data_IF_750033848595
#
_entry.id   IF_750033848595
#
_cell.length_a   1.000
_cell.length_b   1.000
_cell.length_c   1.000
_cell.angle_alpha   90.00
_cell.angle_beta   90.00
_cell.angle_gamma   90.00
#
_symmetry.space_group_name_H-M   'P 1'
#
loop_
_entity.id
_entity.type
_entity.pdbx_description
1 polymer ?
#
# COMPACT_ATOMS: atom_id res chain seq x y z
N UNK A 1 -37.52 -13.11 10.79
CA UNK A 1 -36.85 -12.11 11.93
C UNK A 1 -36.14 -13.34 13.08
N UNK A 2 -34.96 -13.35 13.11
CA UNK A 2 -34.13 -14.19 14.55
C UNK A 2 -32.43 -13.42 14.20
N UNK A 3 -32.70 -12.00 15.31
CA UNK A 3 -31.32 -11.65 15.33
C UNK A 3 -30.71 -12.85 16.24
N UNK A 4 -29.76 -13.03 16.35
CA UNK A 4 -28.34 -13.54 17.67
C UNK A 4 -26.94 -12.96 16.75
N UNK A 5 -26.30 -12.23 16.60
CA UNK A 5 -25.27 -11.61 17.38
C UNK A 5 -24.24 -12.16 17.61
N UNK A 6 -23.13 -11.68 17.57
CA UNK A 6 -21.45 -12.75 17.28
C UNK A 6 -21.30 -12.90 18.37
N UNK A 7 -20.41 -13.78 18.40
CA UNK A 7 -19.34 -13.89 19.04
C UNK A 7 -17.93 -14.99 18.05
N UNK A 8 -17.06 -14.17 17.87
CA UNK A 8 -15.75 -14.54 17.25
C UNK A 8 -15.11 -15.36 18.80
N UNK A 9 -15.30 -16.44 18.54
CA UNK A 9 -14.95 -17.57 19.68
C UNK A 9 -13.86 -18.36 18.68
N UNK A 10 -12.43 -18.30 19.00
CA UNK A 10 -11.66 -19.19 18.82
C UNK A 10 -12.20 -20.42 19.77
N UNK A 11 -12.35 -21.81 19.38
CA UNK A 11 -12.32 -22.53 19.91
C UNK A 11 -11.08 -23.89 19.56
N UNK A 12 -9.88 -23.31 20.49
CA UNK A 12 -9.13 -24.51 20.39
C UNK A 12 -9.32 -25.51 20.37
N UNK A 13 -9.40 -26.37 19.74
CA UNK A 13 -8.78 -28.20 20.19
C UNK A 13 -7.73 -28.51 20.70
N UNK A 14 -7.39 -28.92 21.40
CA UNK A 14 -6.18 -29.42 21.90
C UNK A 14 -6.93 -30.77 21.29
N UNK A 15 -5.66 -31.84 20.85
CA UNK A 15 -5.70 -32.61 20.36
C UNK A 15 -4.09 -33.25 21.33
N UNK A 16 -4.26 -34.07 22.22
CA UNK A 16 -3.07 -34.41 22.76
C UNK A 16 -3.09 -36.03 21.72
N UNK A 17 -1.61 -36.53 20.92
CA UNK A 17 -1.23 -37.02 20.26
C UNK A 17 0.29 -37.74 20.89
N UNK A 18 0.22 -38.97 21.22
CA UNK A 18 0.79 -40.20 22.24
C UNK A 18 1.90 -40.65 20.85
N UNK A 19 3.28 -39.68 20.63
CA UNK A 19 4.03 -40.95 20.42
C UNK A 19 5.44 -40.94 21.32
N UNK A 20 5.75 -42.12 21.03
CA UNK A 20 6.61 -43.21 22.51
C UNK A 20 7.07 -42.70 23.28
N UNK A 21 7.48 -42.96 24.43
CA UNK A 21 7.72 -42.55 25.63
C UNK A 21 9.14 -41.13 26.26
N UNK A 22 8.69 -40.53 25.60
CA UNK A 22 9.74 -39.33 26.14
C UNK A 22 9.49 -38.18 26.00
N UNK A 23 8.00 -37.45 24.56
CA UNK A 23 7.74 -36.48 24.76
C UNK A 23 6.73 -35.82 24.24
N UNK A 24 5.87 -34.99 25.02
CA UNK A 24 4.99 -34.19 24.93
C UNK A 24 5.04 -32.94 24.03
N UNK A 25 4.47 -33.25 22.66
CA UNK A 25 4.74 -31.63 21.95
C UNK A 25 3.00 -30.94 21.73
N UNK A 26 2.99 -30.29 22.67
CA UNK A 26 1.51 -29.42 22.50
C UNK A 26 1.35 -28.82 21.17
N UNK A 27 0.57 -28.76 20.03
CA UNK A 27 0.09 -28.98 18.14
C UNK A 27 -0.85 -27.74 19.38
N UNK A 28 -0.60 -26.65 19.15
CA UNK A 28 -1.70 -25.76 18.57
C UNK A 28 -2.33 -24.92 17.32
N UNK A 29 -3.08 -25.63 16.69
CA UNK A 29 -3.93 -25.34 15.43
C UNK A 29 -4.51 -23.71 15.80
N UNK A 30 -3.77 -22.91 14.86
CA UNK A 30 -4.79 -21.82 14.55
C UNK A 30 -5.30 -21.92 13.64
N UNK A 31 -6.82 -21.74 13.24
CA UNK A 31 -7.64 -21.96 11.96
C UNK A 31 -8.50 -20.45 12.57
N UNK A 32 -7.89 -19.31 11.35
CA UNK A 32 -8.75 -18.59 10.41
C UNK A 32 -8.89 -18.71 9.50
N UNK A 33 -10.58 -19.09 9.31
CA UNK A 33 -11.44 -19.07 8.21
C UNK A 33 -11.42 -18.31 7.46
N UNK A 34 -11.15 -17.94 5.95
CA UNK A 34 -11.62 -16.59 5.28
C UNK A 34 -12.74 -17.86 4.31
N UNK A 35 -13.44 -16.75 4.39
CA UNK A 35 -14.33 -17.40 3.19
C UNK A 35 -14.67 -16.30 1.93
N UNK A 36 -13.97 -17.06 0.79
CA UNK A 36 -14.46 -16.12 -0.41
C UNK A 36 -14.97 -17.22 -1.25
N UNK A 37 -16.08 -16.05 -1.70
CA UNK A 37 -17.46 -16.47 -2.34
C UNK A 37 -17.45 -15.84 -4.17
N UNK A 38 -17.17 -16.74 -5.06
CA UNK A 38 -17.97 -16.61 -6.39
C UNK A 38 -18.47 -18.03 -6.81
N UNK A 39 -19.83 -17.70 -6.95
CA UNK A 39 -20.65 -18.81 -7.75
C UNK A 39 -19.96 -19.73 -8.46
N UNK A 40 -20.89 -21.09 -8.30
CA UNK A 40 -21.47 -22.43 -8.71
C UNK A 40 -20.40 -22.69 -9.62
N UNK A 41 -19.57 -23.59 -8.33
CA UNK A 41 -19.39 -25.41 -8.58
C UNK A 41 -18.88 -25.75 -7.17
N UNK A 42 -19.51 -26.68 -6.30
CA UNK A 42 -19.04 -27.33 -5.29
C UNK A 42 -18.55 -28.19 -5.01
N UNK A 43 -16.84 -27.79 -5.16
CA UNK A 43 -16.10 -29.05 -4.69
C UNK A 43 -15.26 -28.53 -3.52
N UNK A 44 -15.59 -28.95 -2.50
CA UNK A 44 -15.05 -28.79 -0.99
C UNK A 44 -13.58 -29.06 -1.16
N UNK A 45 -12.41 -28.21 -1.26
CA UNK A 45 -11.49 -28.80 -0.60
C UNK A 45 -11.28 -27.47 0.12
N UNK A 46 -10.64 -28.18 1.66
CA UNK A 46 -9.99 -27.55 2.42
C UNK A 46 -8.54 -28.24 2.74
N UNK A 47 -7.70 -27.38 2.56
CA UNK A 47 -6.16 -27.73 2.79
C UNK A 47 -5.85 -26.50 3.80
N UNK A 48 -5.68 -28.20 4.64
CA UNK A 48 -5.02 -27.66 5.99
C UNK A 48 -3.45 -27.75 5.77
N UNK A 49 -3.03 -26.76 5.41
CA UNK A 49 -1.49 -26.84 5.77
C UNK A 49 -1.05 -26.33 7.01
N UNK A 50 -0.91 -27.83 7.96
CA UNK A 50 -0.05 -27.67 9.15
C UNK A 50 1.63 -27.99 9.03
N UNK A 51 2.47 -26.52 9.72
CA UNK A 51 3.49 -26.87 9.43
C UNK A 51 3.93 -27.75 10.70
N UNK A 52 4.78 -29.03 10.50
CA UNK A 52 5.63 -29.71 11.18
C UNK A 52 7.00 -29.59 10.80
N UNK A 53 7.53 -29.72 11.55
CA UNK A 53 8.97 -29.55 11.32
C UNK A 53 9.76 -30.98 11.15
N UNK A 54 9.53 -31.39 10.22
CA UNK A 54 10.02 -32.72 9.64
C UNK A 54 8.73 -33.81 9.29
N UNK A 55 8.32 -33.48 8.04
CA UNK A 55 7.48 -34.42 6.93
C UNK A 55 6.06 -33.93 7.06
N UNK A 56 5.75 -33.30 6.01
CA UNK A 56 3.86 -32.52 5.68
C UNK A 56 3.47 -34.26 5.30
N UNK A 57 2.52 -34.44 5.64
CA UNK A 57 1.06 -36.02 5.69
C UNK A 57 0.41 -34.88 4.80
N UNK A 58 -0.15 -35.41 3.24
CA UNK A 58 -1.21 -35.09 3.01
C UNK A 58 -2.70 -36.11 3.42
N UNK A 59 -3.51 -35.58 3.98
CA UNK A 59 -4.81 -36.77 3.88
C UNK A 59 -5.99 -36.14 3.60
N UNK A 60 -6.45 -36.82 2.71
CA UNK A 60 -7.74 -36.14 1.94
C UNK A 60 -9.15 -37.37 2.43
N UNK A 61 -9.45 -36.72 3.93
CA UNK A 61 -10.85 -37.23 4.40
C UNK A 61 -12.00 -37.30 3.77
N UNK A 62 -12.33 -38.40 2.91
CA UNK A 62 -13.75 -38.62 2.22
C UNK A 62 -14.51 -38.46 3.57
N UNK A 63 -15.24 -37.96 4.10
CA UNK A 63 -16.20 -38.29 4.91
C UNK A 63 -17.29 -38.70 4.51
N UNK A 64 -17.75 -39.87 4.51
CA UNK A 64 -19.19 -40.93 4.49
C UNK A 64 -19.65 -40.89 5.65
N UNK A 65 -21.15 -40.25 5.72
CA UNK A 65 -22.15 -40.20 7.08
C UNK A 65 -23.01 -41.43 7.09
N UNK A 66 -23.69 -42.45 7.65
CA UNK A 66 -25.03 -42.67 7.58
C UNK A 66 -25.63 -42.75 8.50
N UNK A 67 -26.33 -41.89 9.44
CA UNK A 67 -26.97 -42.17 10.44
C UNK A 67 -28.24 -43.04 10.75
N UNK A 68 -28.43 -43.78 11.73
CA UNK A 68 -29.70 -44.62 11.81
C UNK A 68 -30.03 -44.00 13.33
N UNK A 69 -31.03 -43.61 13.67
CA UNK A 69 -31.84 -42.78 14.85
C UNK A 69 -32.14 -44.01 15.56
N UNK A 70 -31.88 -44.09 17.16
CA UNK A 70 -31.99 -44.81 17.88
C UNK A 70 -33.21 -44.59 19.12
N UNK A 71 -34.31 -44.39 19.38
CA UNK A 71 -35.27 -43.55 20.02
C UNK A 71 -35.62 -43.58 21.19
N UNK A 72 -34.61 -44.53 22.32
CA UNK A 72 -34.80 -44.28 23.52
C UNK A 72 -33.87 -43.62 24.76
N UNK A 73 -32.73 -43.65 24.27
CA UNK A 73 -31.51 -43.05 24.86
C UNK A 73 -31.31 -41.55 24.32
N UNK A 74 -31.43 -40.29 24.87
CA UNK A 74 -30.66 -39.27 23.98
C UNK A 74 -29.33 -39.25 24.15
N UNK A 75 -28.55 -40.05 23.56
CA UNK A 75 -26.93 -40.13 23.22
C UNK A 75 -26.83 -40.10 21.64
N UNK A 76 -26.29 -39.02 21.47
CA UNK A 76 -25.72 -39.55 19.48
C UNK A 76 -24.20 -39.86 19.65
N UNK A 77 -24.06 -41.37 19.80
CA UNK A 77 -22.61 -41.77 19.95
C UNK A 77 -22.05 -41.72 18.14
N UNK A 78 -20.72 -41.18 18.12
CA UNK A 78 -20.21 -40.78 16.85
C UNK A 78 -19.32 -41.90 16.96
N UNK A 79 -19.04 -42.73 15.99
CA UNK A 79 -17.77 -44.04 16.08
C UNK A 79 -17.06 -43.33 14.86
N UNK A 80 -16.04 -43.37 14.47
CA UNK A 80 -15.35 -43.01 13.20
C UNK A 80 -14.12 -43.68 13.55
N UNK A 81 -14.63 -44.52 12.84
CA UNK A 81 -13.20 -45.97 12.43
C UNK A 81 -12.53 -45.10 10.99
N UNK A 82 -11.40 -44.35 11.52
CA UNK A 82 -10.40 -44.06 10.27
C UNK A 82 -9.33 -45.18 10.23
N UNK A 83 -9.30 -45.92 8.92
CA UNK A 83 -8.48 -46.94 8.34
C UNK A 83 -7.20 -45.66 7.43
N UNK A 84 -6.28 -45.19 7.98
CA UNK A 84 -5.40 -44.13 7.00
C UNK A 84 -4.86 -44.90 6.11
N UNK A 85 -4.90 -44.45 4.86
CA UNK A 85 -4.00 -45.78 3.80
C UNK A 85 -2.99 -44.51 2.59
N UNK A 86 -1.65 -44.61 3.37
CA UNK A 86 -0.90 -43.96 2.52
C UNK A 86 -0.85 -43.84 0.87
N UNK A 87 -1.38 -43.17 0.35
CA UNK A 87 -1.36 -43.31 -1.27
C UNK A 87 -0.44 -43.19 -2.15
N UNK A 88 0.36 -41.99 -1.39
CA UNK A 88 1.82 -41.84 -2.08
C UNK A 88 2.75 -41.26 -1.17
N UNK A 89 4.35 -41.85 -1.23
CA UNK A 89 5.21 -40.95 -0.59
C UNK A 89 5.85 -39.67 -1.79
N UNK A 90 5.73 -38.47 -1.30
CA UNK A 90 5.95 -37.52 -2.11
C UNK A 90 7.68 -37.38 -1.87
N UNK A 91 9.03 -37.08 -2.11
CA UNK A 91 9.91 -36.53 -1.45
C UNK A 91 10.06 -35.14 -1.52
N UNK A 92 10.60 -34.78 -0.91
CA UNK A 92 10.28 -33.49 -0.06
C UNK A 92 11.29 -32.25 -1.23
N UNK A 93 12.35 -32.95 -2.30
CA UNK A 93 13.10 -32.49 -3.08
C UNK A 93 12.18 -31.42 -4.10
N UNK A 94 11.22 -32.46 -4.89
CA UNK A 94 10.26 -31.86 -5.89
C UNK A 94 9.06 -30.64 -5.57
N UNK A 95 8.94 -30.59 -4.13
CA UNK A 95 8.24 -29.61 -3.79
C UNK A 95 8.98 -27.93 -3.74
N UNK A 96 10.06 -28.20 -3.23
CA UNK A 96 10.96 -26.99 -3.15
C UNK A 96 11.06 -26.36 -4.43
N UNK A 97 10.86 -26.70 -5.65
CA UNK A 97 11.04 -25.90 -6.83
C UNK A 97 9.66 -25.08 -7.31
N UNK A 98 8.71 -26.09 -6.61
CA UNK A 98 7.31 -25.43 -7.17
C UNK A 98 7.17 -24.46 -5.95
N UNK A 99 7.13 -24.52 -4.71
CA UNK A 99 7.23 -23.52 -3.50
C UNK A 99 8.51 -22.04 -3.85
N UNK A 100 9.09 -22.05 -4.60
CA UNK A 100 10.21 -20.89 -4.91
C UNK A 100 9.67 -20.33 -5.78
N UNK A 101 8.92 -20.98 -6.92
CA UNK A 101 8.19 -20.52 -8.16
C UNK A 101 6.80 -19.62 -7.43
N UNK A 102 6.43 -19.77 -6.53
CA UNK A 102 5.40 -19.24 -5.89
C UNK A 102 5.04 -17.75 -4.46
N UNK A 103 6.85 -17.53 -4.78
CA UNK A 103 6.74 -16.70 -3.85
C UNK A 103 7.66 -15.46 -4.55
N UNK A 104 6.81 -14.91 -6.08
CA UNK A 104 7.19 -13.92 -6.48
C UNK A 104 6.60 -12.59 -5.47
N UNK A 105 7.61 -12.11 -4.65
CA UNK A 105 7.17 -10.97 -3.16
C UNK A 105 7.08 -9.80 -4.69
N UNK A 106 6.21 -9.75 -5.35
CA UNK A 106 5.69 -7.82 -5.46
C UNK A 106 6.56 -7.18 -4.61
N UNK A 107 7.28 -6.62 -4.97
CA UNK A 107 8.45 -5.39 -4.24
C UNK A 107 6.92 -4.19 -4.67
N UNK A 108 6.30 -3.50 -3.54
CA UNK A 108 5.60 -3.08 -3.48
C UNK A 108 6.13 -1.64 -4.23
N UNK A 109 6.09 -1.31 -5.51
CA UNK A 109 6.65 -0.19 -6.52
C UNK A 109 6.34 1.10 -5.34
N UNK A 110 7.22 2.01 -4.59
CA UNK A 110 6.99 2.82 -4.08
C UNK A 110 6.41 3.93 -4.54
N UNK A 111 5.26 4.68 -4.17
CA UNK A 111 4.64 5.57 -4.92
C UNK A 111 4.14 6.28 -3.61
N UNK A 112 5.05 7.65 -3.71
CA UNK A 112 4.70 8.78 -2.57
C UNK A 112 3.66 9.40 -3.10
N UNK A 113 2.85 10.52 -3.11
CA UNK A 113 2.28 11.77 -3.40
C UNK A 113 1.93 12.40 -2.09
N UNK A 114 1.96 13.93 -2.66
CA UNK A 114 2.51 14.42 -1.59
C UNK A 114 1.10 15.69 -2.11
N UNK A 115 0.38 16.05 -1.35
CA UNK A 115 -0.67 17.21 -1.71
C UNK A 115 -0.06 18.73 -1.20
N UNK A 116 0.75 19.56 -1.45
CA UNK A 116 1.25 20.31 -0.72
C UNK A 116 0.25 21.41 -0.44
N UNK A 117 0.40 22.05 0.83
CA UNK A 117 -0.67 23.14 1.37
C UNK A 117 -1.65 22.47 1.87
N UNK A 118 -2.06 21.07 1.50
CA UNK A 118 -3.49 20.58 2.40
C UNK A 118 -2.73 19.98 3.76
N UNK A 119 -3.36 20.33 4.53
CA UNK A 119 -3.61 19.89 5.61
C UNK A 119 -4.43 18.25 6.17
N UNK A 120 -5.03 17.71 4.99
CA UNK A 120 -5.78 16.47 5.44
C UNK A 120 -5.52 15.59 4.15
N UNK A 121 -5.38 14.65 4.16
CA UNK A 121 -5.14 13.21 3.19
C UNK A 121 -5.83 13.39 2.21
N UNK A 122 -6.31 13.38 0.54
CA UNK A 122 -6.86 13.31 -0.59
C UNK A 122 -7.00 11.90 -1.21
N UNK A 123 -8.13 11.98 -2.07
CA UNK A 123 -7.47 10.48 -3.00
C UNK A 123 -8.51 11.02 -4.04
N UNK A 124 -7.58 11.11 -5.14
CA UNK A 124 -8.04 11.33 -6.75
C UNK A 124 -8.98 10.30 -7.39
N UNK A 125 -9.45 10.77 -8.12
CA UNK A 125 -10.40 9.92 -9.35
C UNK A 125 -9.70 8.79 -10.21
N UNK A 126 -8.55 8.70 -10.03
CA UNK A 126 -7.46 7.03 -10.43
C UNK A 126 -7.52 6.72 -9.08
N UNK A 127 -7.76 6.75 -7.76
CA UNK A 127 -7.35 6.04 -6.71
C UNK A 127 -6.28 6.00 -6.15
N UNK A 128 -5.41 7.47 -7.04
CA UNK A 128 -4.21 7.28 -6.04
C UNK A 128 -4.21 8.18 -4.69
N UNK A 129 -3.62 8.06 -3.40
CA UNK A 129 -3.31 8.74 -2.13
C UNK A 129 -2.39 9.38 -2.38
N UNK A 130 -3.00 10.53 -1.92
CA UNK A 130 -2.07 11.81 -1.80
C UNK A 130 -2.08 12.05 0.04
N UNK A 131 -0.54 12.26 0.20
CA UNK A 131 -0.81 12.63 1.81
C UNK A 131 -1.30 14.20 1.74
N UNK A 132 -1.44 14.49 3.39
CA UNK A 132 -1.59 16.05 3.64
C UNK A 132 0.39 16.46 3.69
N UNK A 133 0.31 17.70 3.31
CA UNK A 133 1.86 18.26 3.30
C UNK A 133 2.23 18.20 4.36
N UNK A 134 3.40 18.39 5.32
CA UNK A 134 3.54 18.78 6.16
C UNK A 134 5.62 19.34 6.33
N UNK A 135 5.53 20.09 7.46
CA UNK A 135 6.98 20.58 7.58
C UNK A 135 7.77 19.31 8.60
N UNK A 136 8.67 19.01 8.14
CA UNK A 136 9.93 18.79 8.18
C UNK A 136 10.15 19.01 9.99
N UNK A 137 10.58 17.99 10.61
CA UNK A 137 10.84 17.93 11.63
C UNK A 137 11.96 16.70 12.01
N UNK A 138 12.63 16.32 13.35
CA UNK A 138 13.24 15.89 13.53
C UNK A 138 12.94 14.36 13.24
N UNK A 139 12.20 13.90 13.73
CA UNK A 139 11.53 12.59 13.99
C UNK A 139 10.59 11.99 12.57
N UNK A 140 10.50 13.10 11.01
CA UNK A 140 10.06 12.75 10.32
C UNK A 140 11.02 11.94 9.43
N UNK A 141 10.26 11.39 8.11
CA UNK A 141 10.92 10.83 7.04
C UNK A 141 11.01 11.41 5.90
N UNK A 142 10.22 12.29 6.03
CA UNK A 142 9.83 13.68 4.82
C UNK A 142 9.39 14.96 5.12
N UNK A 143 9.56 15.90 4.26
CA UNK A 143 8.75 17.09 4.72
C UNK A 143 9.37 18.27 4.02
N UNK A 144 8.34 19.69 3.87
CA UNK A 144 8.88 20.86 3.30
C UNK A 144 10.08 21.67 4.36
N UNK A 145 10.77 22.21 3.57
CA UNK A 145 12.09 23.00 4.60
C UNK A 145 11.39 24.67 4.20
N UNK A 146 10.74 25.15 5.50
CA UNK A 146 10.23 26.23 5.55
C UNK A 146 9.14 26.57 4.40
N UNK A 147 8.76 27.80 4.43
CA UNK A 147 7.11 28.47 3.55
C UNK A 147 6.06 28.16 4.26
N UNK A 148 4.90 29.00 3.83
CA UNK A 148 3.63 28.77 4.20
C UNK A 148 2.82 27.95 3.28
N UNK A 149 1.41 28.02 4.03
CA UNK A 149 0.65 26.78 3.09
C UNK A 149 -0.59 27.43 3.24
N UNK A 150 -1.50 27.35 1.92
CA UNK A 150 -2.64 28.11 1.57
C UNK A 150 -3.69 27.33 0.73
N UNK A 151 -5.12 27.08 0.92
CA UNK A 151 -5.84 26.83 0.52
C UNK A 151 -6.90 28.15 0.02
N UNK A 152 -6.88 27.56 -1.10
CA UNK A 152 -7.62 28.64 -1.71
C UNK A 152 -9.49 28.15 -1.96
N UNK A 153 -9.77 27.16 -1.23
CA UNK A 153 -10.96 26.48 -1.94
C UNK A 153 -11.04 26.13 -3.15
N UNK A 154 -12.34 26.33 -4.09
CA UNK A 154 -12.78 25.43 -4.91
C UNK A 154 -12.70 26.61 -6.16
N UNK A 155 -11.42 26.48 -7.06
CA UNK A 155 -11.03 27.10 -7.80
C UNK A 155 -11.87 26.83 -9.40
N UNK A 156 -12.32 25.42 -9.37
CA UNK A 156 -12.98 25.02 -10.70
C UNK A 156 -11.58 24.83 -11.52
N UNK A 157 -10.29 24.09 -11.16
CA UNK A 157 -9.71 23.63 -11.52
C UNK A 157 -9.91 22.52 -12.95
N UNK A 158 -9.35 22.96 -14.36
CA UNK A 158 -9.93 22.39 -15.32
C UNK A 158 -8.73 21.22 -15.96
N UNK A 159 -8.53 20.16 -16.68
CA UNK A 159 -7.55 19.77 -17.68
C UNK A 159 -7.06 18.95 -16.86
N UNK A 160 -7.32 18.20 -15.57
CA UNK A 160 -6.80 17.12 -14.79
C UNK A 160 -7.55 16.33 -13.84
N UNK A 161 -7.22 15.06 -13.74
CA UNK A 161 -8.35 14.16 -12.81
C UNK A 161 -7.98 14.24 -11.22
N UNK A 162 -6.94 15.24 -11.12
CA UNK A 162 -7.02 15.65 -9.44
C UNK A 162 -6.90 17.08 -9.75
N UNK A 163 -8.23 17.59 -9.37
CA UNK A 163 -8.38 18.63 -9.55
C UNK A 163 -8.06 19.67 -7.80
N UNK A 164 -8.14 18.41 -6.48
CA UNK A 164 -8.24 19.31 -5.27
C UNK A 164 -6.47 19.17 -5.26
N UNK A 165 -5.47 18.85 -6.11
CA UNK A 165 -4.16 18.97 -5.48
C UNK A 165 -3.84 20.43 -6.01
N UNK A 166 -4.35 21.33 -6.61
CA UNK A 166 -4.24 22.43 -7.33
C UNK A 166 -4.64 23.45 -6.70
N UNK A 167 -6.14 22.91 -5.75
CA UNK A 167 -6.47 24.28 -4.84
C UNK A 167 -5.38 24.70 -3.72
N UNK A 168 -4.84 23.90 -3.32
CA UNK A 168 -3.92 23.93 -2.37
C UNK A 168 -2.36 23.93 -2.61
N UNK A 169 -0.89 25.10 -2.62
CA UNK A 169 -0.13 25.11 -2.56
C UNK A 169 1.15 25.24 -0.95
N UNK A 170 1.81 24.68 -1.31
CA UNK A 170 3.32 25.50 -0.39
C UNK A 170 3.52 26.78 -1.04
N UNK A 171 3.82 27.74 -0.37
CA UNK A 171 5.14 28.86 -1.34
C UNK A 171 6.01 29.18 -0.17
N UNK A 172 6.81 29.95 -1.06
CA UNK A 172 7.94 30.41 0.23
C UNK A 172 9.33 29.32 0.69
N UNK A 173 9.30 28.35 0.59
CA UNK A 173 10.29 27.25 0.96
C UNK A 173 10.94 27.65 0.43
N UNK A 174 12.04 26.58 0.84
CA UNK A 174 13.57 26.76 0.50
C UNK A 174 13.48 24.97 -0.52
N UNK A 175 12.86 24.03 0.18
CA UNK A 175 12.98 22.42 -0.43
C UNK A 175 11.70 21.58 0.29
N UNK A 176 12.09 20.54 -0.46
CA UNK A 176 11.62 19.40 0.30
C UNK A 176 12.70 18.07 0.51
N UNK A 177 12.72 17.24 1.30
CA UNK A 177 13.64 16.45 1.69
C UNK A 177 12.82 15.05 2.17
N UNK A 178 12.89 14.56 1.31
CA UNK A 178 12.45 13.04 1.37
C UNK A 178 13.68 11.67 2.02
N UNK A 179 13.67 10.48 3.17
CA UNK A 179 14.72 9.89 3.51
C UNK A 179 13.49 8.61 2.75
N UNK A 180 14.22 7.99 1.53
CA UNK A 180 13.34 7.01 1.24
C UNK A 180 14.57 5.67 0.39
N UNK A 181 14.60 4.23 -0.05
CA UNK A 181 15.37 3.78 -0.36
C UNK A 181 15.94 3.89 -1.85
N UNK A 182 17.87 3.70 -1.67
CA UNK A 182 18.59 3.96 -2.98
C UNK A 182 18.02 3.68 -3.55
N UNK A 183 18.07 3.52 -4.89
CA UNK A 183 16.79 3.58 -6.30
C UNK A 183 16.70 4.69 -7.47
N UNK A 184 16.31 4.37 -8.16
CA UNK A 184 15.80 4.84 -9.37
C UNK A 184 14.26 5.24 -9.27
N UNK A 185 13.95 6.83 -9.32
CA UNK A 185 12.50 6.94 -9.19
C UNK A 185 12.14 7.99 -10.47
N UNK A 186 11.19 8.05 -10.44
CA UNK A 186 10.14 9.47 -11.97
C UNK A 186 9.83 10.18 -10.78
N UNK A 187 10.26 11.41 -10.33
CA UNK A 187 10.23 12.46 -10.25
C UNK A 187 9.10 13.95 -10.67
N UNK A 188 7.60 13.39 -10.07
CA UNK A 188 6.65 14.59 -10.75
C UNK A 188 6.46 15.82 -10.10
N UNK A 189 6.88 16.97 -10.26
CA UNK A 189 5.76 18.14 -10.00
C UNK A 189 5.03 18.75 -10.43
N UNK A 190 4.34 19.14 -9.54
CA UNK A 190 2.74 19.96 -10.05
C UNK A 190 2.80 21.12 -9.58
N UNK A 191 2.38 22.19 -10.69
CA UNK A 191 2.26 23.78 -10.63
C UNK A 191 0.85 24.13 -11.06
N UNK A 192 0.48 24.96 -10.66
CA UNK A 192 -0.70 26.12 -10.97
C UNK A 192 -0.63 27.53 -10.44
N UNK A 193 -0.23 28.46 -11.68
CA UNK A 193 -0.22 29.82 -10.81
C UNK A 193 -1.40 29.95 -10.21
N UNK A 194 -2.05 30.19 -9.33
CA UNK A 194 -3.55 30.56 -8.50
C UNK A 194 -3.27 31.72 -7.81
N UNK A 195 -2.26 32.09 -7.13
CA UNK A 195 -2.24 33.49 -6.61
C UNK A 195 -3.18 34.97 -7.49
N UNK A 196 -4.12 35.20 -7.58
CA UNK A 196 -4.50 36.47 -8.10
C UNK A 196 -3.77 37.41 -8.34
N UNK A 197 -2.53 38.06 -7.55
CA UNK A 197 -1.57 38.82 -7.54
C UNK A 197 -0.51 38.31 -8.99
N UNK A 198 -0.48 37.34 -9.22
CA UNK A 198 -0.21 36.85 -10.52
C UNK A 198 -0.93 37.00 -11.60
N UNK A 199 -0.37 37.99 -12.55
CA UNK A 199 -1.73 38.22 -14.10
C UNK A 199 -1.05 38.00 -15.36
N UNK A 200 0.39 37.78 -15.04
CA UNK A 200 0.70 37.67 -16.43
C UNK A 200 2.04 36.77 -16.47
N UNK A 201 2.85 36.90 -17.49
CA UNK A 201 4.28 36.15 -17.74
C UNK A 201 5.34 37.33 -17.36
N UNK A 202 6.30 36.67 -16.39
CA UNK A 202 7.10 36.76 -15.50
C UNK A 202 6.99 37.68 -14.69
N UNK A 203 5.69 37.51 -13.73
CA UNK A 203 5.64 38.37 -12.28
C UNK A 203 5.99 37.24 -11.27
N UNK A 204 5.88 35.97 -11.74
CA UNK A 204 6.33 34.84 -10.81
C UNK A 204 7.58 33.98 -11.89
N UNK A 205 8.84 33.88 -11.39
CA UNK A 205 9.96 33.45 -12.09
C UNK A 205 10.94 32.39 -10.61
N UNK A 206 11.40 31.49 -10.96
CA UNK A 206 12.09 30.52 -9.59
C UNK A 206 12.75 29.24 -10.53
N UNK A 207 14.12 28.83 -9.34
CA UNK A 207 14.20 27.40 -9.89
C UNK A 207 14.33 26.71 -9.21
N UNK A 208 14.08 25.34 -9.49
CA UNK A 208 13.85 24.01 -9.23
C UNK A 208 15.74 23.18 -9.17
N UNK A 209 15.74 22.36 -7.96
CA UNK A 209 16.98 21.79 -8.06
C UNK A 209 16.38 20.15 -7.55
N UNK A 210 17.36 19.02 -7.75
CA UNK A 210 16.80 17.82 -7.43
C UNK A 210 18.12 17.25 -7.35
N UNK A 211 18.13 16.52 -6.00
CA UNK A 211 19.57 16.73 -5.47
C UNK A 211 20.80 17.44 -5.73
N UNK A 212 20.63 19.22 -5.20
CA UNK A 212 21.91 19.97 -6.24
C UNK A 212 22.10 19.96 -7.72
N UNK A 213 20.93 19.07 -8.12
CA UNK A 213 21.41 19.05 -9.72
C UNK A 213 20.59 19.93 -10.28
N UNK A 214 20.41 21.31 -10.98
CA UNK A 214 18.94 22.47 -11.49
C UNK A 214 18.59 21.16 -12.60
N UNK A 215 17.26 21.21 -12.32
CA UNK A 215 16.26 20.96 -12.75
C UNK A 215 15.18 21.85 -13.91
N UNK A 216 14.77 23.15 -13.26
CA UNK A 216 14.35 23.72 -13.98
C UNK A 216 14.99 25.26 -13.77
N UNK A 217 15.44 26.13 -14.56
CA UNK A 217 15.71 26.96 -14.42
C UNK A 217 15.05 28.14 -14.64
N UNK A 218 14.74 29.46 -13.71
CA UNK A 218 14.07 30.93 -14.42
C UNK A 218 12.56 30.10 -14.91
N UNK A 219 11.81 29.35 -13.96
CA UNK A 219 10.85 28.55 -14.68
C UNK A 219 9.18 29.60 -13.89
N UNK A 220 8.64 29.56 -14.94
CA UNK A 220 7.36 30.66 -14.24
C UNK A 220 5.92 29.36 -14.91
N UNK A 221 6.04 29.29 -13.60
CA UNK A 221 4.10 28.64 -13.83
C UNK A 221 3.13 29.10 -14.63
N UNK A 222 2.87 30.46 -14.72
CA UNK A 222 1.95 30.86 -15.14
C UNK A 222 2.49 31.16 -16.42
N UNK A 223 3.34 31.15 -17.41
CA UNK A 223 3.84 31.27 -18.45
C UNK A 223 3.83 29.86 -19.43
N UNK A 224 4.77 28.38 -18.59
CA UNK A 224 4.26 27.12 -18.84
C UNK A 224 2.99 27.16 -18.91
N UNK A 225 2.29 26.81 -18.27
CA UNK A 225 0.88 26.49 -17.97
C UNK A 225 -0.25 27.07 -18.86
N UNK A 226 0.40 28.47 -19.45
CA UNK A 226 -0.28 29.23 -20.54
C UNK A 226 -1.38 29.98 -19.86
N UNK A 227 -1.39 30.52 -18.79
CA UNK A 227 -2.42 31.30 -17.96
C UNK A 227 -2.55 30.87 -16.58
N UNK A 228 -3.16 31.74 -16.25
CA UNK A 228 -3.80 31.73 -14.31
C UNK A 228 -5.03 30.49 -14.31
N UNK A 229 -4.53 29.84 -13.25
CA UNK A 229 -5.63 28.44 -13.06
C UNK A 229 -5.10 27.14 -13.71
N UNK A 230 -4.00 27.41 -14.51
CA UNK A 230 -3.80 25.88 -15.16
C UNK A 230 -3.02 25.15 -14.94
N UNK A 231 -3.23 24.05 -15.17
CA UNK A 231 -2.28 22.44 -14.55
C UNK A 231 -1.36 22.48 -15.18
N UNK A 232 -0.37 22.00 -14.56
CA UNK A 232 0.93 21.58 -14.98
C UNK A 232 2.20 21.06 -14.14
N UNK A 233 2.57 19.54 -15.15
CA UNK A 233 3.43 18.72 -14.78
C UNK A 233 4.51 18.77 -14.94
N UNK A 234 5.84 18.60 -14.26
CA UNK A 234 7.18 18.38 -15.12
C UNK A 234 7.50 16.94 -14.30
N UNK A 235 7.38 16.30 -15.52
CA UNK A 235 8.36 15.31 -15.00
C UNK A 235 10.04 14.96 -15.20
N UNK A 236 10.50 14.35 -14.29
CA UNK A 236 11.82 14.00 -14.18
C UNK A 236 12.06 12.76 -13.72
N UNK A 237 12.78 12.17 -15.38
CA UNK A 237 12.69 10.45 -14.75
C UNK A 237 14.20 9.95 -14.49
N UNK A 238 14.68 8.90 -14.34
CA UNK A 238 15.39 8.42 -13.98
C UNK A 238 16.32 9.31 -12.35
N UNK A 239 15.61 9.63 -12.06
CA UNK A 239 16.50 10.84 -10.56
C UNK A 239 17.10 9.54 -9.51
N UNK A 240 18.16 9.40 -9.58
CA UNK A 240 19.12 8.15 -8.36
C UNK A 240 18.92 9.27 -6.89
N UNK A 241 18.81 7.78 -6.46
CA UNK A 241 18.80 7.97 -4.73
C UNK A 241 20.11 7.46 -4.37
N UNK A 242 21.26 7.82 -3.74
CA UNK A 242 22.26 6.41 -3.61
C UNK A 242 22.56 6.82 -2.30
N UNK A 243 22.36 7.83 -1.19
CA UNK A 243 22.71 7.96 -0.08
C UNK A 243 21.04 8.03 0.99
N UNK A 244 19.96 7.36 0.30
CA UNK A 244 18.93 7.32 0.96
C UNK A 244 18.16 8.61 1.07
N UNK A 245 18.48 9.70 0.21
CA UNK A 245 17.88 10.73 -0.04
C UNK A 245 17.70 11.20 -0.69
N UNK A 246 16.45 12.10 -1.08
CA UNK A 246 15.89 12.61 -2.15
C UNK A 246 15.49 14.41 -1.45
N UNK A 247 16.50 15.43 -2.18
CA UNK A 247 15.93 16.82 -1.58
C UNK A 247 15.63 17.45 -2.73
N UNK A 248 14.71 18.14 -3.07
CA UNK A 248 13.74 19.17 -3.86
C UNK A 248 14.21 20.54 -3.52
N UNK A 249 15.17 20.99 -4.11
CA UNK A 249 15.48 22.80 -3.91
C UNK A 249 14.87 23.73 -4.25
N UNK A 250 13.84 24.77 -3.97
CA UNK A 250 13.62 25.90 -4.42
C UNK A 250 14.65 27.19 -4.16
N UNK A 251 14.91 28.34 -6.01
CA UNK A 251 15.18 29.27 -5.51
C UNK A 251 14.71 29.78 -6.03
N UNK A 252 14.21 31.71 -5.45
CA UNK A 252 13.30 32.50 -5.52
C UNK A 252 14.40 33.07 -6.53
N UNK A 253 13.62 34.02 -8.07
CA UNK A 253 14.21 34.78 -8.87
C UNK A 253 13.31 36.06 -8.73
N UNK A 254 12.30 35.80 -9.15
CA UNK A 254 11.05 37.16 -9.03
C UNK A 254 9.95 36.46 -8.27
N UNK A 255 9.69 37.10 -6.96
CA UNK A 255 8.45 36.59 -5.92
C UNK A 255 8.73 35.04 -6.06
N UNK A 256 8.18 34.53 -4.83
CA UNK A 256 7.81 33.49 -3.87
C UNK A 256 8.33 32.20 -4.95
N UNK A 257 8.41 31.13 -4.73
CA UNK A 257 8.60 29.68 -5.32
C UNK A 257 6.87 29.31 -4.70
N UNK A 258 6.12 28.56 -5.60
CA UNK A 258 5.34 27.45 -5.20
C UNK A 258 5.42 26.48 -5.98
N UNK A 259 4.31 24.98 -4.89
CA UNK A 259 3.90 24.02 -5.21
C UNK A 259 3.19 23.47 -4.96
N UNK A 260 2.16 22.91 -5.92
CA UNK A 260 1.01 22.09 -5.35
C UNK A 260 1.26 20.83 -5.16
N UNK A 261 2.14 19.78 -5.69
CA UNK A 261 2.11 18.46 -5.21
C UNK A 261 3.10 18.19 -6.16
N UNK A 262 3.70 16.67 -5.26
CA UNK A 262 4.84 15.76 -5.51
C UNK A 262 4.77 14.53 -5.60
N UNK A 263 5.05 13.82 -6.43
CA UNK A 263 4.84 12.68 -6.80
C UNK A 263 6.87 11.75 -6.87
N UNK A 264 6.91 11.20 -6.27
CA UNK A 264 8.14 10.18 -6.24
C UNK A 264 7.81 8.82 -6.66
N UNK A 265 7.98 8.09 -7.80
CA UNK A 265 7.53 6.46 -8.19
C UNK A 265 8.32 5.77 -8.51
N UNK A 266 8.98 4.75 -7.53
CA UNK A 266 10.10 3.88 -7.80
C UNK A 266 10.15 3.35 -9.32
N UNK A 267 10.71 3.24 -10.18
CA UNK A 267 10.91 2.46 -11.32
C UNK A 267 11.20 0.82 -11.18
#
# INVERSE_FOLDING_TARGET
MLRVAGSSGILAISAAVWFDRATLISLYLFTSCYIFERNQEMTKRIVVAGLLVGTVFFALSGCNTQSQVNQNEGTIETQADQEIQVVREVKVDELVEEVAEAQVVEESKLALRINCGATEPYTDKAGNAWLADQSMDADKKWGALNGLTIDRGDLGIADTDAPKIYETERYSMDGYKFTIPNGKYTVRLHFAETYDGITAEGERVFSVTINEKSILNDFDPFKEAGGYQKPIVKTIEDVAVTDGELAIGFTMNIQNPEINGIEILSK
#
